data_IF_941499494422
#
_entry.id   IF_941499494422
#
_cell.length_a   1.000
_cell.length_b   1.000
_cell.length_c   1.000
_cell.angle_alpha   90.00
_cell.angle_beta   90.00
_cell.angle_gamma   90.00
#
_symmetry.space_group_name_H-M   'P 1'
#
loop_
_entity.id
_entity.type
_entity.pdbx_description
1 polymer ?
#
# COMPACT_ATOMS: atom_id res chain seq x y z
N UNK A 1 -2.20 15.56 -49.13
CA UNK A 1 -2.71 16.19 -47.78
C UNK A 1 -1.63 15.35 -47.10
N UNK A 2 -2.39 13.53 -47.24
CA UNK A 2 -1.59 12.53 -46.39
C UNK A 2 -0.27 12.32 -45.75
N UNK A 3 0.67 12.56 -47.33
CA UNK A 3 1.84 12.71 -46.93
C UNK A 3 2.84 13.73 -45.95
N UNK A 4 1.76 15.14 -45.83
CA UNK A 4 2.35 15.44 -44.84
C UNK A 4 2.19 15.65 -43.26
N UNK A 5 0.81 14.78 -43.44
CA UNK A 5 0.00 14.51 -42.07
C UNK A 5 0.87 13.36 -41.26
N UNK A 6 1.39 12.49 -42.42
CA UNK A 6 2.37 11.43 -41.93
C UNK A 6 3.62 11.96 -41.21
N UNK A 7 4.48 12.74 -41.87
CA UNK A 7 5.25 13.69 -41.63
C UNK A 7 5.52 14.43 -40.40
N UNK A 8 4.07 15.09 -40.06
CA UNK A 8 4.04 16.03 -39.18
C UNK A 8 3.45 15.28 -37.47
N UNK A 9 3.10 13.93 -38.02
CA UNK A 9 3.20 12.79 -37.10
C UNK A 9 4.30 12.13 -36.82
N UNK A 10 5.26 12.21 -37.84
CA UNK A 10 6.15 11.10 -37.31
C UNK A 10 7.76 12.16 -36.50
N UNK A 11 7.53 13.73 -36.93
CA UNK A 11 7.86 14.23 -36.01
C UNK A 11 7.45 14.57 -34.52
N UNK A 12 6.33 14.88 -34.36
CA UNK A 12 5.58 14.74 -32.94
C UNK A 12 6.34 13.26 -32.19
N UNK A 13 6.24 12.35 -32.80
CA UNK A 13 7.00 11.43 -32.14
C UNK A 13 8.14 11.13 -31.56
N UNK A 14 9.64 12.26 -31.99
CA UNK A 14 10.49 11.98 -31.51
C UNK A 14 11.15 12.85 -30.99
N UNK A 15 10.00 14.38 -30.58
CA UNK A 15 10.13 14.82 -29.49
C UNK A 15 9.69 14.76 -28.16
N UNK A 16 8.95 13.50 -27.51
CA UNK A 16 8.47 12.81 -26.97
C UNK A 16 8.90 11.85 -25.97
N UNK A 17 10.95 11.69 -26.32
CA UNK A 17 11.80 10.57 -25.69
C UNK A 17 12.79 11.07 -24.04
N UNK A 18 12.28 12.33 -23.53
CA UNK A 18 13.16 12.75 -22.84
C UNK A 18 12.52 13.41 -21.41
N UNK A 19 11.51 12.66 -20.71
CA UNK A 19 11.25 12.49 -19.40
C UNK A 19 12.54 11.67 -18.83
N UNK A 20 13.27 12.37 -17.74
CA UNK A 20 14.19 12.06 -17.03
C UNK A 20 13.71 12.37 -15.05
N UNK A 21 13.16 11.43 -14.40
CA UNK A 21 12.97 12.19 -12.74
C UNK A 21 14.06 11.35 -12.37
N UNK A 22 14.85 12.09 -11.30
CA UNK A 22 15.64 11.84 -10.40
C UNK A 22 15.15 11.56 -9.03
N UNK A 23 14.62 10.62 -8.70
CA UNK A 23 14.00 10.31 -7.21
C UNK A 23 15.05 10.19 -6.13
N UNK A 24 14.88 11.00 -5.25
CA UNK A 24 16.15 11.24 -4.12
C UNK A 24 15.25 10.37 -3.20
N UNK A 25 16.22 9.48 -2.19
CA UNK A 25 15.99 9.22 -1.01
C UNK A 25 16.36 9.08 0.12
N UNK A 26 15.99 9.90 1.36
CA UNK A 26 16.69 10.14 2.42
C UNK A 26 16.27 9.79 3.68
N UNK A 27 16.98 9.43 5.04
CA UNK A 27 16.24 8.72 5.98
C UNK A 27 16.07 10.02 6.78
N UNK A 28 14.89 10.23 7.84
CA UNK A 28 15.66 11.20 8.53
C UNK A 28 15.88 10.75 10.22
N UNK A 29 15.47 11.89 10.91
CA UNK A 29 16.18 11.38 12.73
C UNK A 29 14.77 10.43 13.20
N UNK A 30 14.15 10.04 12.58
CA UNK A 30 13.27 8.78 13.10
C UNK A 30 13.07 7.42 11.99
N UNK A 31 14.11 7.33 11.26
CA UNK A 31 14.71 6.20 10.74
C UNK A 31 13.71 6.01 9.62
N UNK A 32 12.77 6.84 8.97
CA UNK A 32 11.79 6.74 8.00
C UNK A 32 12.42 7.22 6.58
N UNK A 33 12.07 6.45 5.56
CA UNK A 33 12.45 6.82 4.67
C UNK A 33 11.76 7.70 3.34
N UNK A 34 12.13 8.39 3.12
CA UNK A 34 11.20 9.37 2.45
C UNK A 34 12.05 9.76 0.89
N UNK A 35 10.99 9.65 0.32
CA UNK A 35 11.21 10.16 -1.75
C UNK A 35 10.71 11.40 -2.14
N UNK A 36 11.51 11.80 -3.24
CA UNK A 36 10.79 12.92 -3.70
C UNK A 36 11.39 12.74 -5.09
N UNK A 37 11.02 13.71 -5.79
CA UNK A 37 11.55 14.15 -7.23
C UNK A 37 11.81 15.23 -7.36
N UNK A 38 11.86 16.64 -6.07
CA UNK A 38 11.92 17.90 -6.41
C UNK A 38 13.22 17.68 -4.90
N UNK A 39 14.14 18.37 -5.32
CA UNK A 39 15.28 18.25 -4.21
C UNK A 39 15.30 19.62 -3.11
N UNK A 40 14.48 20.47 -3.91
CA UNK A 40 14.37 21.48 -2.87
C UNK A 40 12.85 21.24 -1.94
N UNK A 41 12.09 20.13 -1.84
CA UNK A 41 11.62 19.74 -0.69
C UNK A 41 12.21 18.78 0.51
N UNK A 42 13.76 18.40 0.22
CA UNK A 42 14.58 17.81 0.86
C UNK A 42 14.70 18.84 2.11
N UNK A 43 14.33 19.13 3.40
CA UNK A 43 15.19 19.57 4.63
C UNK A 43 16.47 19.96 4.41
N UNK A 44 17.21 21.00 4.75
CA UNK A 44 19.02 21.22 4.98
C UNK A 44 19.69 20.29 5.79
N UNK A 45 19.03 19.63 6.90
CA UNK A 45 19.45 18.49 7.56
C UNK A 45 19.75 18.00 6.75
N UNK A 46 19.26 16.94 6.05
CA UNK A 46 19.01 15.76 5.12
C UNK A 46 19.84 16.07 4.13
N UNK A 47 19.99 17.02 3.18
CA UNK A 47 20.70 17.15 2.18
C UNK A 47 22.09 16.42 2.08
N UNK A 48 22.63 16.50 3.05
CA UNK A 48 24.43 15.55 3.44
C UNK A 48 24.10 14.13 3.24
N UNK A 49 22.55 13.90 3.38
CA UNK A 49 22.75 12.03 3.32
C UNK A 49 21.95 11.39 2.45
N UNK A 50 21.12 11.84 1.34
CA UNK A 50 20.59 11.92 0.50
C UNK A 50 21.34 10.82 -0.55
N UNK A 51 20.41 9.80 -1.29
CA UNK A 51 20.97 9.01 -2.06
C UNK A 51 20.11 9.05 -3.36
N UNK A 52 20.72 9.57 -4.64
CA UNK A 52 19.92 9.33 -5.84
C UNK A 52 20.10 8.32 -6.20
N UNK A 53 18.71 7.92 -6.66
CA UNK A 53 18.39 6.76 -7.21
C UNK A 53 17.74 7.28 -8.67
N UNK A 54 19.11 6.38 -9.39
CA UNK A 54 18.82 6.48 -11.64
C UNK A 54 17.54 5.55 -11.89
N UNK A 55 16.41 6.14 -12.35
CA UNK A 55 14.66 5.43 -12.54
C UNK A 55 15.06 4.20 -13.10
N UNK A 56 14.58 2.92 -12.85
CA UNK A 56 14.92 1.65 -13.07
C UNK A 56 15.07 1.67 -14.66
N UNK A 57 16.00 0.75 -14.92
CA UNK A 57 16.97 0.23 -15.76
C UNK A 57 17.32 -1.14 -15.65
N UNK A 58 16.48 -1.82 -15.76
CA UNK A 58 16.44 -3.23 -15.20
C UNK A 58 17.85 -4.34 -15.73
N UNK A 59 18.77 -4.27 -15.42
CA UNK A 59 19.88 -5.54 -15.41
C UNK A 59 20.21 -5.69 -13.75
N UNK A 60 21.15 -6.80 -14.13
CA UNK A 60 21.56 -7.50 -13.03
C UNK A 60 22.30 -7.16 -11.82
N UNK A 61 21.67 -7.86 -10.65
CA UNK A 61 22.36 -7.30 -9.26
C UNK A 61 23.46 -8.61 -8.90
N UNK A 62 24.90 -8.01 -9.70
CA UNK A 62 25.95 -8.64 -9.41
C UNK A 62 26.48 -8.02 -7.98
N UNK A 63 26.63 -9.18 -6.82
CA UNK A 63 27.19 -8.96 -5.76
C UNK A 63 28.83 -8.80 -5.80
N UNK A 64 29.63 -7.98 -5.54
CA UNK A 64 30.94 -7.61 -5.51
C UNK A 64 31.09 -6.17 -4.65
N UNK A 65 32.16 -6.43 -3.22
CA UNK A 65 32.67 -7.24 -2.27
C UNK A 65 32.53 -6.41 -0.85
N UNK A 66 32.82 -7.43 0.20
CA UNK A 66 32.97 -6.53 1.22
C UNK A 66 34.04 -6.11 1.61
N UNK A 67 34.25 -4.80 2.47
CA UNK A 67 35.29 -3.99 3.00
C UNK A 67 35.48 -3.96 4.43
N UNK A 68 36.10 -5.02 5.08
CA UNK A 68 36.62 -4.56 6.49
C UNK A 68 37.02 -3.38 6.50
N UNK A 69 38.04 -2.37 7.58
CA UNK A 69 37.74 -3.03 9.23
C UNK A 69 38.40 -1.50 9.57
N UNK A 70 37.72 -1.50 10.99
CA UNK A 70 37.70 -2.33 12.57
C UNK A 70 36.75 -1.32 13.30
N UNK A 71 36.79 -1.03 14.48
CA UNK A 71 35.43 -0.74 15.56
C UNK A 71 36.18 0.28 16.21
N UNK A 72 34.76 0.72 16.99
CA UNK A 72 34.72 1.59 17.83
C UNK A 72 33.73 1.80 19.04
N UNK A 73 33.11 0.43 19.60
CA UNK A 73 32.20 0.24 20.94
C UNK A 73 33.11 1.05 21.68
N UNK A 74 32.12 0.79 23.10
CA UNK A 74 30.42 0.56 23.07
C UNK A 74 29.89 1.67 23.52
N UNK A 75 28.69 2.40 23.81
CA UNK A 75 27.38 3.55 23.88
C UNK A 75 26.51 2.65 23.45
N UNK A 76 25.58 2.05 24.16
CA UNK A 76 24.42 1.74 24.21
C UNK A 76 23.93 0.55 22.82
N UNK A 77 24.87 -0.26 22.01
CA UNK A 77 24.59 -1.50 21.99
C UNK A 77 23.51 -2.43 23.16
N UNK A 78 22.87 -1.97 23.20
CA UNK A 78 21.34 -2.81 24.27
C UNK A 78 21.28 -3.95 23.31
N UNK A 79 21.06 -4.98 23.63
CA UNK A 79 20.68 -6.40 22.41
C UNK A 79 19.01 -5.94 21.55
N UNK A 80 19.42 -5.76 20.49
CA UNK A 80 18.37 -6.40 19.88
C UNK A 80 17.09 -7.05 20.72
N UNK A 81 16.86 -6.95 22.11
CA UNK A 81 15.98 -7.74 22.57
C UNK A 81 14.72 -7.73 21.59
N UNK A 82 14.00 -8.96 22.28
CA UNK A 82 12.71 -8.99 21.22
C UNK A 82 11.84 -7.61 22.22
N UNK A 83 11.26 -6.45 21.18
CA UNK A 83 11.00 -5.42 21.81
C UNK A 83 9.50 -5.81 22.29
N UNK A 84 9.08 -6.38 22.85
CA UNK A 84 7.84 -6.83 23.23
C UNK A 84 6.48 -6.07 23.86
N UNK A 85 6.69 -4.71 22.79
CA UNK A 85 5.55 -4.05 23.05
C UNK A 85 3.96 -4.25 23.01
N UNK A 86 3.39 -4.18 24.26
CA UNK A 86 2.18 -4.99 25.06
C UNK A 86 2.37 -6.54 25.06
N UNK A 87 3.64 -7.16 25.10
CA UNK A 87 3.94 -8.84 24.99
C UNK A 87 3.77 -9.30 23.87
N UNK A 88 4.04 -8.44 23.00
CA UNK A 88 4.05 -8.92 21.13
C UNK A 88 4.96 -8.27 20.67
N UNK A 89 5.41 -9.03 19.96
CA UNK A 89 6.96 -8.45 18.31
C UNK A 89 6.55 -7.99 17.54
N UNK A 90 7.17 -7.72 17.04
CA UNK A 90 6.95 -7.18 15.00
C UNK A 90 6.26 -7.85 14.41
N UNK A 91 6.55 -8.72 14.09
CA UNK A 91 5.98 -9.71 13.48
C UNK A 91 4.60 -10.43 13.56
N UNK A 92 4.19 -10.22 14.98
CA UNK A 92 2.92 -10.30 15.65
C UNK A 92 1.63 -9.20 15.15
N UNK A 93 2.30 -7.77 15.79
CA UNK A 93 1.84 -6.70 15.05
C UNK A 93 1.64 -6.42 14.12
N UNK A 94 2.34 -6.46 13.06
CA UNK A 94 2.35 -7.10 11.39
C UNK A 94 0.91 -7.98 10.75
N UNK A 95 0.98 -9.03 11.42
CA UNK A 95 0.45 -9.98 10.95
C UNK A 95 -0.88 -9.72 10.98
N UNK A 96 -1.33 -9.20 12.71
CA UNK A 96 -2.35 -8.83 12.43
C UNK A 96 -3.56 -7.32 12.24
N UNK A 97 -2.01 -6.69 11.77
CA UNK A 97 -2.84 -5.52 10.84
C UNK A 97 -2.77 -6.33 9.31
N UNK A 98 -2.19 -7.00 9.57
CA UNK A 98 -2.12 -7.32 7.03
C UNK A 98 -3.21 -8.40 7.50
N UNK A 99 -3.60 -9.12 8.08
CA UNK A 99 -4.74 -10.11 8.12
C UNK A 99 -6.05 -9.78 8.38
N UNK A 100 -6.03 -8.51 8.75
CA UNK A 100 -7.28 -7.31 9.64
C UNK A 100 -7.73 -6.76 8.21
N UNK A 101 -6.51 -6.14 7.22
CA UNK A 101 -7.05 -5.50 6.33
C UNK A 101 -6.87 -6.71 4.95
N UNK A 102 -6.31 -7.67 4.86
CA UNK A 102 -6.70 -8.64 3.72
C UNK A 102 -8.25 -9.47 3.85
N UNK A 103 -8.52 -8.98 5.03
CA UNK A 103 -10.00 -10.17 5.38
C UNK A 103 -11.17 -8.55 4.91
N UNK A 104 -10.66 -7.71 5.13
CA UNK A 104 -11.83 -6.12 4.68
C UNK A 104 -11.34 -6.34 3.66
N UNK A 105 -10.16 -6.21 2.65
CA UNK A 105 -10.22 -6.47 1.29
C UNK A 105 -11.01 -7.34 0.76
N UNK A 106 -11.05 -8.63 1.18
CA UNK A 106 -11.72 -9.82 0.11
C UNK A 106 -12.81 -9.30 -0.13
N UNK A 107 -13.62 -9.48 1.40
CA UNK A 107 -14.82 -8.63 1.56
C UNK A 107 -15.18 -7.40 0.25
N UNK A 108 -14.36 -6.56 0.36
CA UNK A 108 -14.35 -5.33 -0.61
C UNK A 108 -14.69 -5.71 -2.05
N UNK A 109 -13.60 -6.94 -2.44
CA UNK A 109 -13.64 -6.95 -3.78
C UNK A 109 -15.05 -7.94 -3.80
N UNK A 110 -15.44 -9.40 -2.76
CA UNK A 110 -16.50 -9.92 -3.06
C UNK A 110 -17.95 -8.71 -2.96
N UNK A 111 -18.18 -7.77 -2.69
CA UNK A 111 -18.50 -6.92 -2.41
C UNK A 111 -19.22 -6.00 -3.88
N UNK A 112 -18.26 -5.96 -4.52
CA UNK A 112 -18.55 -5.21 -5.92
C UNK A 112 -19.20 -6.66 -6.87
N UNK A 113 -18.75 -7.55 -6.71
CA UNK A 113 -19.49 -8.46 -7.37
C UNK A 113 -21.11 -8.81 -7.36
N UNK A 114 -21.36 -8.71 -5.74
CA UNK A 114 -22.51 -9.43 -5.24
C UNK A 114 -23.33 -7.81 -5.62
N UNK A 115 -22.91 -6.99 -5.28
CA UNK A 115 -23.66 -5.36 -6.04
C UNK A 115 -24.15 -5.59 -7.59
N UNK A 116 -23.22 -5.97 -8.00
CA UNK A 116 -23.96 -5.99 -9.44
C UNK A 116 -24.45 -7.32 -9.99
N UNK A 117 -24.05 -8.54 -9.14
CA UNK A 117 -24.91 -9.91 -9.23
C UNK A 117 -26.87 -9.16 -9.28
N UNK A 118 -26.89 -8.27 -7.93
CA UNK A 118 -27.83 -7.57 -7.40
C UNK A 118 -28.54 -6.81 -7.88
N UNK A 119 -28.29 -5.59 -8.94
CA UNK A 119 -28.52 -4.97 -10.07
C UNK A 119 -29.08 -5.68 -11.35
N UNK A 120 -28.44 -6.74 -11.47
CA UNK A 120 -28.98 -7.69 -12.68
C UNK A 120 -30.50 -8.63 -12.04
N UNK A 121 -30.15 -8.77 -10.70
CA UNK A 121 -31.58 -9.55 -10.39
C UNK A 121 -32.85 -8.55 -10.35
N UNK A 122 -32.36 -7.46 -9.52
CA UNK A 122 -33.34 -5.99 -9.68
C UNK A 122 -33.87 -5.96 -10.79
N UNK A 123 -33.05 -6.00 -12.26
CA UNK A 123 -33.31 -5.55 -13.64
C UNK A 123 -34.63 -6.58 -14.15
N UNK A 124 -33.94 -8.16 -13.74
CA UNK A 124 -34.91 -9.32 -14.28
C UNK A 124 -36.20 -9.00 -13.36
N UNK A 125 -36.12 -8.45 -12.16
CA UNK A 125 -37.19 -8.80 -11.00
C UNK A 125 -38.16 -7.90 -11.74
N UNK A 126 -38.01 -6.20 -12.34
CA UNK A 126 -38.96 -5.93 -13.14
C UNK A 126 -39.21 -5.87 -14.61
N UNK A 127 -38.58 -6.87 -15.50
CA UNK A 127 -38.71 -7.00 -16.53
C UNK A 127 -39.97 -8.21 -16.75
N UNK A 128 -39.51 -9.26 -15.68
CA UNK A 128 -40.19 -10.40 -15.60
C UNK A 128 -41.37 -10.98 -14.31
N UNK A 129 -41.27 -10.03 -13.78
CA UNK A 129 -42.14 -9.97 -12.52
C UNK A 129 -42.36 -10.75 -11.48
N UNK A 130 -41.88 -12.28 -11.97
CA UNK A 130 -42.40 -13.12 -11.37
C UNK A 130 -41.45 -13.53 -9.88
N UNK A 131 -42.57 -14.37 -9.13
CA UNK A 131 -42.60 -14.24 -7.75
C UNK A 131 -41.01 -14.91 -7.25
N UNK A 132 -40.89 -16.18 -8.01
CA UNK A 132 -39.48 -16.48 -7.67
C UNK A 132 -38.69 -15.83 -7.41
N UNK A 133 -38.25 -15.01 -8.22
CA UNK A 133 -37.04 -13.62 -8.34
C UNK A 133 -36.83 -13.24 -7.18
N UNK A 134 -37.83 -12.93 -6.22
CA UNK A 134 -37.97 -12.31 -5.15
C UNK A 134 -36.55 -12.63 -3.99
N UNK A 135 -36.71 -14.22 -3.83
CA UNK A 135 -35.67 -14.75 -2.76
C UNK A 135 -34.61 -14.77 -3.14
N UNK A 136 -33.92 -14.97 -4.76
CA UNK A 136 -32.48 -14.76 -4.75
C UNK A 136 -31.89 -13.36 -4.19
N UNK A 137 -32.99 -12.50 -5.00
CA UNK A 137 -32.61 -10.72 -4.48
C UNK A 137 -32.51 -10.79 -3.25
N UNK A 138 -33.65 -11.23 -2.05
CA UNK A 138 -33.35 -10.66 -0.87
C UNK A 138 -32.46 -11.68 -0.14
N UNK A 139 -32.19 -12.72 -0.23
CA UNK A 139 -31.02 -13.40 0.28
C UNK A 139 -29.07 -12.95 -0.36
N UNK A 140 -29.02 -12.56 -1.66
CA UNK A 140 -27.79 -11.79 -2.21
C UNK A 140 -28.08 -10.55 -1.31
N UNK A 141 -29.16 -9.37 -1.50
CA UNK A 141 -29.04 -8.38 -0.72
C UNK A 141 -28.86 -8.77 1.23
N UNK A 142 -29.52 -9.94 1.83
CA UNK A 142 -28.98 -9.65 3.03
C UNK A 142 -27.41 -10.46 3.28
N UNK A 143 -26.76 -11.05 2.37
CA UNK A 143 -25.00 -11.47 2.30
C UNK A 143 -24.55 -10.42 2.06
N UNK A 144 -25.04 -9.26 1.25
CA UNK A 144 -23.99 -8.12 0.98
C UNK A 144 -24.40 -7.34 2.44
N UNK A 145 -25.40 -7.16 3.09
CA UNK A 145 -25.60 -6.45 4.50
C UNK A 145 -25.07 -7.03 5.62
N UNK A 146 -24.50 -8.37 5.51
CA UNK A 146 -23.53 -9.32 6.70
C UNK A 146 -21.97 -8.93 5.95
N UNK A 147 -21.45 -8.63 5.08
CA UNK A 147 -20.36 -7.74 4.64
C UNK A 147 -20.06 -6.95 4.60
N UNK A 148 -21.44 -6.06 4.93
CA UNK A 148 -20.72 -4.63 5.18
C UNK A 148 -21.33 -4.45 7.01
N UNK A 149 -21.69 -4.98 7.54
CA UNK A 149 -21.53 -5.12 8.70
C UNK A 149 -19.76 -5.89 8.90
N UNK A 150 -19.90 -6.66 8.61
CA UNK A 150 -18.82 -7.57 8.96
C UNK A 150 -16.85 -6.78 8.59
N UNK A 151 -17.12 -6.13 7.47
CA UNK A 151 -16.27 -4.90 7.09
C UNK A 151 -16.05 -3.55 8.37
N UNK A 152 -17.25 -3.66 9.02
CA UNK A 152 -17.54 -2.38 10.29
C UNK A 152 -17.04 -3.25 10.98
N UNK A 153 -16.98 -4.38 11.88
CA UNK A 153 -16.84 -5.32 12.86
C UNK A 153 -14.89 -4.74 12.78
N UNK A 154 -14.40 -5.74 11.32
CA UNK A 154 -13.07 -5.75 11.11
C UNK A 154 -12.15 -3.68 11.22
N UNK A 155 -13.08 -3.12 10.59
CA UNK A 155 -12.53 -1.58 11.35
C UNK A 155 -12.33 -1.51 12.42
N UNK A 156 -13.18 -1.61 13.37
CA UNK A 156 -13.66 -1.53 14.75
C UNK A 156 -12.32 -2.49 15.36
N UNK A 157 -12.04 -3.47 15.03
CA UNK A 157 -11.16 -4.31 15.45
C UNK A 157 -9.61 -3.38 15.29
N UNK A 158 -9.31 -2.87 14.34
CA UNK A 158 -8.05 -2.47 13.95
C UNK A 158 -7.58 -0.87 14.30
N UNK A 159 -8.88 -0.33 15.09
CA UNK A 159 -9.18 0.84 15.90
C UNK A 159 -8.52 0.54 17.18
N UNK A 160 -8.95 -0.97 17.68
CA UNK A 160 -9.04 -1.00 18.96
C UNK A 160 -7.84 -1.41 18.91
N UNK A 161 -6.86 -2.21 17.83
CA UNK A 161 -5.56 -2.70 17.82
C UNK A 161 -4.45 -1.51 17.83
N UNK A 162 -5.32 -0.39 17.11
CA UNK A 162 -4.30 0.73 17.00
C UNK A 162 -4.38 1.93 18.24
N UNK A 163 -5.15 1.66 19.27
CA UNK A 163 -5.32 2.19 20.64
C UNK A 163 -4.59 1.21 21.47
N UNK A 164 -4.81 -0.37 21.72
CA UNK A 164 -3.49 -0.68 22.29
C UNK A 164 -2.27 -0.83 21.48
N UNK A 165 -1.60 -0.82 20.55
CA UNK A 165 -0.40 -0.16 20.02
C UNK A 165 0.08 0.78 20.41
N UNK A 166 -0.89 1.94 20.71
CA UNK A 166 -0.48 3.22 20.87
C UNK A 166 -0.40 3.31 22.44
N UNK A 167 -1.09 2.27 23.49
CA UNK A 167 -0.26 2.17 24.73
C UNK A 167 0.52 1.98 25.13
N UNK A 168 0.74 0.36 24.33
CA UNK A 168 2.09 -0.39 24.41
C UNK A 168 3.51 0.18 24.25
N UNK A 169 3.47 1.62 23.00
CA UNK A 169 3.94 2.54 22.95
C UNK A 169 4.52 2.07 21.17
N UNK A 170 3.97 1.35 20.42
CA UNK A 170 4.31 0.58 19.20
C UNK A 170 4.40 1.79 18.09
N UNK A 171 5.60 1.43 17.28
CA UNK A 171 6.32 2.75 16.56
C UNK A 171 5.28 2.45 15.11
N UNK A 172 4.64 3.92 14.64
CA UNK A 172 3.99 3.69 13.86
C UNK A 172 3.96 3.39 12.09
N UNK A 173 5.74 2.52 12.30
CA UNK A 173 5.87 1.96 11.08
C UNK A 173 5.86 0.87 11.31
N UNK A 174 5.57 -0.07 12.11
CA UNK A 174 4.75 -1.35 12.62
C UNK A 174 3.09 -1.61 12.06
N UNK A 175 2.53 -0.67 11.85
CA UNK A 175 1.10 -0.43 11.83
C UNK A 175 0.97 -0.03 10.76
N UNK A 176 1.71 0.04 9.59
CA UNK A 176 1.15 0.00 8.38
C UNK A 176 1.09 -1.62 7.59
#
# INVERSE_FOLDING_TARGET
>A
MVRHLIAVFMVVFVFAATARGETYEWLDDQGVVHFTDAPAKIPDKYRKRVKVRESVKGEEIRVPPAQEKQPSEPAGSAPMEQQLYGGHDMSWWRMSYESLRDEIKSIQDGLLEKRDRLAALRHRRIVYQKGSDRAPYNELKAEIERDEARMTELQEKIATLDAEASRAGVPSGWRQ
#
